data_IF_599100359432
#
_entry.id   IF_599100359432
#
_cell.length_a   1.000
_cell.length_b   1.000
_cell.length_c   1.000
_cell.angle_alpha   90.00
_cell.angle_beta   90.00
_cell.angle_gamma   90.00
#
_symmetry.space_group_name_H-M   'P 1'
#
loop_
_entity.id
_entity.type
_entity.pdbx_description
1 polymer ?
#
# COMPACT_ATOMS: atom_id res chain seq x y z
N UNK A 1 -19.05 -15.72 -2.34
CA UNK A 1 -20.30 -14.87 -1.87
C UNK A 1 -20.89 -15.44 -0.41
N UNK A 2 -21.07 -17.08 -0.64
CA UNK A 2 -21.90 -17.26 0.73
C UNK A 2 -20.76 -16.92 1.51
N UNK A 3 -19.89 -17.71 1.74
CA UNK A 3 -18.63 -17.96 2.85
C UNK A 3 -18.18 -16.44 3.46
N UNK A 4 -18.42 -15.25 2.27
CA UNK A 4 -17.70 -13.92 2.32
C UNK A 4 -19.04 -13.68 3.65
N UNK A 5 -20.27 -13.57 3.20
CA UNK A 5 -21.57 -13.37 3.50
C UNK A 5 -21.83 -14.22 5.63
N UNK A 6 -20.81 -15.45 5.75
CA UNK A 6 -20.56 -15.85 7.08
C UNK A 6 -19.57 -15.02 7.92
N UNK A 7 -18.29 -14.88 6.63
CA UNK A 7 -16.94 -14.15 7.40
C UNK A 7 -17.14 -12.80 8.01
N UNK A 8 -18.32 -11.59 7.09
CA UNK A 8 -18.55 -10.69 7.65
C UNK A 8 -19.90 -10.51 8.47
N UNK A 9 -20.31 -11.35 8.65
CA UNK A 9 -21.81 -11.20 9.08
C UNK A 9 -22.83 -10.15 8.20
N UNK A 10 -22.98 -10.53 7.26
CA UNK A 10 -23.54 -10.08 6.76
C UNK A 10 -24.85 -10.45 5.46
N UNK A 11 -25.75 -10.01 5.21
CA UNK A 11 -26.78 -10.51 4.57
C UNK A 11 -26.73 -11.08 2.97
N UNK A 12 -26.90 -12.32 2.52
CA UNK A 12 -26.51 -12.98 1.08
C UNK A 12 -26.69 -11.50 0.12
N UNK A 13 -27.84 -10.78 0.73
CA UNK A 13 -28.22 -9.45 -0.65
C UNK A 13 -27.17 -8.69 -0.56
N UNK A 14 -26.73 -8.00 0.48
CA UNK A 14 -26.01 -6.98 1.06
C UNK A 14 -24.66 -7.58 0.35
N UNK A 15 -24.01 -8.58 0.49
CA UNK A 15 -23.14 -9.39 -0.60
C UNK A 15 -23.10 -9.38 -1.57
N UNK A 16 -24.34 -9.33 -2.11
CA UNK A 16 -24.34 -9.03 -3.64
C UNK A 16 -24.29 -8.10 -4.48
N UNK A 17 -25.20 -7.34 -3.64
CA UNK A 17 -24.59 -5.58 -4.16
C UNK A 17 -23.30 -5.48 -3.68
N UNK A 18 -22.45 -5.30 -2.99
CA UNK A 18 -21.06 -5.24 -2.66
C UNK A 18 -20.22 -6.10 -3.82
N UNK A 19 -20.95 -6.74 -3.80
CA UNK A 19 -19.48 -7.90 -4.93
C UNK A 19 -19.76 -7.15 -6.29
N UNK A 20 -20.99 -7.34 -6.59
CA UNK A 20 -21.58 -6.41 -7.83
C UNK A 20 -20.86 -5.12 -8.28
N UNK A 21 -20.73 -4.26 -6.93
CA UNK A 21 -20.39 -2.73 -7.03
C UNK A 21 -18.75 -2.75 -7.27
N UNK A 22 -18.18 -4.45 -7.05
CA UNK A 22 -16.34 -4.71 -6.98
C UNK A 22 -16.28 -5.12 -8.24
N UNK A 23 -17.34 -5.37 -8.92
CA UNK A 23 -17.15 -6.49 -9.87
C UNK A 23 -17.27 -5.31 -11.37
N UNK A 24 -18.18 -4.56 -11.15
CA UNK A 24 -18.58 -3.04 -11.69
C UNK A 24 -17.12 -1.88 -11.71
N UNK A 25 -16.81 -2.31 -10.96
CA UNK A 25 -15.42 -1.12 -10.99
C UNK A 25 -13.81 -2.09 -11.18
N UNK A 26 -14.10 -3.32 -11.27
CA UNK A 26 -12.92 -4.05 -11.79
C UNK A 26 -11.68 -4.49 -10.92
N UNK A 27 -12.03 -4.02 -9.70
CA UNK A 27 -11.19 -4.11 -7.93
C UNK A 27 -11.14 -5.41 -8.20
N UNK A 28 -12.44 -6.38 -8.39
CA UNK A 28 -12.47 -8.09 -7.82
C UNK A 28 -13.19 -8.49 -9.45
N UNK A 29 -12.84 -9.57 -9.61
CA UNK A 29 -12.85 -10.48 -11.20
C UNK A 29 -13.60 -12.28 -10.11
N UNK A 30 -14.50 -12.82 -11.31
CA UNK A 30 -14.81 -13.78 -11.19
C UNK A 30 -13.97 -15.13 -11.87
N UNK A 31 -12.95 -15.93 -10.99
CA UNK A 31 -12.05 -16.07 -11.34
C UNK A 31 -11.97 -17.45 -11.53
N UNK A 32 -12.55 -18.47 -10.97
CA UNK A 32 -12.57 -19.97 -11.50
C UNK A 32 -13.85 -20.48 -11.10
N UNK A 33 -14.69 -21.46 -11.49
CA UNK A 33 -15.54 -22.40 -11.15
C UNK A 33 -15.04 -23.45 -10.05
N UNK A 34 -15.06 -23.41 -8.76
CA UNK A 34 -14.87 -24.29 -7.82
C UNK A 34 -14.96 -25.45 -7.89
N UNK A 35 -14.19 -26.23 -7.53
CA UNK A 35 -15.36 -27.46 -7.01
C UNK A 35 -16.37 -27.98 -6.97
N UNK A 36 -17.27 -29.19 -7.02
CA UNK A 36 -18.67 -28.93 -6.61
C UNK A 36 -18.45 -30.44 -6.13
N UNK A 37 -19.49 -29.99 -4.55
CA UNK A 37 -19.89 -30.94 -3.63
C UNK A 37 -20.74 -31.67 -4.04
N UNK A 38 -21.39 -31.06 -4.88
CA UNK A 38 -22.95 -31.68 -5.41
C UNK A 38 -23.78 -30.90 -5.39
N UNK A 39 -24.26 -30.07 -6.75
CA UNK A 39 -24.58 -28.88 -7.00
C UNK A 39 -24.24 -27.82 -7.87
N UNK A 40 -24.79 -26.33 -7.95
CA UNK A 40 -24.25 -25.74 -8.82
C UNK A 40 -22.63 -25.03 -8.44
N UNK A 41 -21.79 -25.24 -9.48
CA UNK A 41 -20.63 -25.00 -9.34
C UNK A 41 -20.11 -23.39 -8.39
N UNK A 42 -19.83 -23.13 -7.04
CA UNK A 42 -19.56 -22.01 -6.73
C UNK A 42 -18.68 -21.01 -7.93
N UNK A 43 -19.38 -19.81 -7.99
CA UNK A 43 -18.05 -18.99 -8.83
C UNK A 43 -17.22 -18.10 -7.42
N UNK A 44 -15.65 -18.38 -7.91
CA UNK A 44 -14.45 -17.77 -6.81
C UNK A 44 -14.04 -16.53 -7.15
N UNK A 45 -14.78 -15.72 -6.36
CA UNK A 45 -14.10 -13.89 -6.75
C UNK A 45 -12.29 -13.65 -6.03
N UNK A 46 -11.88 -13.08 -7.03
CA UNK A 46 -10.54 -12.68 -7.04
C UNK A 46 -10.08 -11.10 -6.86
N UNK A 47 -9.46 -11.05 -5.84
CA UNK A 47 -8.73 -9.14 -6.31
C UNK A 47 -8.14 -9.49 -7.72
N UNK A 48 -8.42 -8.28 -8.72
CA UNK A 48 -7.91 -7.68 -9.56
C UNK A 48 -6.26 -7.32 -9.15
N UNK A 49 -5.29 -7.80 -9.80
CA UNK A 49 -4.18 -7.06 -9.65
C UNK A 49 -3.61 -6.59 -10.43
N UNK A 50 -4.50 -5.99 -11.30
CA UNK A 50 -3.84 -5.31 -12.46
C UNK A 50 -4.83 -3.72 -12.41
N UNK A 51 -5.60 -3.91 -11.24
CA UNK A 51 -6.81 -2.76 -10.65
C UNK A 51 -6.39 -1.67 -10.15
N UNK A 52 -5.17 -2.16 -9.10
CA UNK A 52 -4.98 -2.00 -8.02
C UNK A 52 -3.08 -1.39 -7.65
N UNK A 53 -2.99 -0.28 -7.84
CA UNK A 53 -1.82 -0.12 -7.36
C UNK A 53 -1.11 0.54 -6.51
N UNK A 54 -0.19 0.08 -5.53
CA UNK A 54 0.34 1.07 -4.01
C UNK A 54 1.94 1.30 -4.78
N UNK A 55 2.27 2.97 -4.12
CA UNK A 55 3.89 3.23 -3.92
C UNK A 55 3.40 3.03 -2.46
N UNK A 56 5.00 2.38 -2.08
CA UNK A 56 5.58 2.37 -1.01
C UNK A 56 7.41 2.80 -0.97
N UNK A 57 7.52 3.63 -0.13
CA UNK A 57 8.51 3.82 0.42
C UNK A 57 9.60 3.94 1.57
N UNK A 58 10.21 3.26 2.28
CA UNK A 58 10.81 3.15 2.77
C UNK A 58 12.20 3.55 3.20
N UNK A 59 12.37 4.46 3.98
CA UNK A 59 13.44 5.22 4.72
C UNK A 59 14.01 4.77 5.79
N UNK A 60 14.84 3.88 5.86
CA UNK A 60 15.80 3.32 7.04
C UNK A 60 16.98 4.53 7.06
N UNK A 61 18.08 4.27 8.14
CA UNK A 61 19.05 5.03 8.75
C UNK A 61 19.75 5.13 7.19
N UNK A 62 19.84 4.53 6.61
CA UNK A 62 20.94 4.58 5.16
C UNK A 62 20.86 4.20 3.69
N UNK A 63 19.20 4.24 3.85
CA UNK A 63 18.68 3.64 2.34
C UNK A 63 17.03 4.27 2.39
N UNK A 64 17.14 4.52 0.97
CA UNK A 64 15.61 4.88 0.98
C UNK A 64 15.45 3.47 -0.54
N UNK A 65 14.00 2.73 -0.53
CA UNK A 65 13.55 1.86 -0.96
C UNK A 65 12.55 2.30 -1.37
N UNK A 66 12.07 2.72 -2.55
CA UNK A 66 10.64 2.69 -3.22
C UNK A 66 10.15 1.28 -3.79
N UNK A 67 8.81 1.20 -3.84
CA UNK A 67 8.56 -0.07 -4.44
C UNK A 67 6.68 0.71 -4.90
N UNK A 68 6.74 -0.07 -6.39
CA UNK A 68 5.43 -0.11 -6.56
C UNK A 68 4.71 -1.66 -6.41
N UNK A 69 3.77 -1.47 -5.91
CA UNK A 69 3.11 -2.78 -5.48
C UNK A 69 2.13 -3.11 -6.13
N UNK A 70 1.08 -3.82 -6.83
CA UNK A 70 -0.19 -4.74 -7.41
C UNK A 70 -1.33 -4.82 -6.19
N UNK A 71 -2.30 -5.16 -6.42
CA UNK A 71 -3.46 -5.12 -5.76
C UNK A 71 -3.35 -7.15 -5.01
N UNK A 72 -1.97 -8.01 -5.27
CA UNK A 72 -2.03 -8.97 -4.58
C UNK A 72 -0.79 -8.68 -3.66
N UNK A 73 -0.44 -7.46 -3.76
CA UNK A 73 1.41 -7.03 -3.47
C UNK A 73 2.00 -7.72 -3.92
N UNK A 74 2.15 -7.85 -4.68
CA UNK A 74 3.73 -8.35 -6.03
C UNK A 74 3.97 -7.00 -6.19
N UNK A 75 5.75 -7.18 -5.84
CA UNK A 75 6.55 -6.23 -6.21
C UNK A 75 6.82 -6.13 -7.99
N UNK A 76 6.25 -5.03 -8.19
CA UNK A 76 6.21 -5.09 -10.24
C UNK A 76 7.19 -3.91 -10.71
N UNK A 77 8.06 -2.52 -9.56
CA UNK A 77 8.89 -2.26 -9.87
C UNK A 77 9.61 -2.03 -8.27
N UNK A 78 10.94 -1.86 -8.52
CA UNK A 78 11.44 -1.33 -7.18
C UNK A 78 13.24 -0.18 -7.13
N UNK A 79 12.81 0.38 -6.68
CA UNK A 79 14.28 1.18 -6.64
C UNK A 79 14.87 1.15 -5.26
N UNK A 80 16.24 1.56 -4.88
CA UNK A 80 17.37 1.64 -3.76
C UNK A 80 18.06 2.34 -4.76
N UNK A 81 18.18 3.31 -2.89
CA UNK A 81 19.39 4.39 -3.02
C UNK A 81 20.23 4.53 -1.75
N UNK A 82 21.15 4.61 -1.58
CA UNK A 82 21.87 5.12 -0.48
C UNK A 82 21.13 6.20 -0.11
N UNK A 83 21.26 6.70 1.84
CA UNK A 83 20.97 7.94 1.92
C UNK A 83 21.81 8.51 2.85
N UNK A 84 23.06 7.38 2.84
CA UNK A 84 24.31 7.87 3.91
C UNK A 84 24.66 9.05 3.69
N UNK A 85 25.12 10.12 4.79
CA UNK A 85 25.56 11.37 4.62
C UNK A 85 24.54 12.17 3.50
N UNK A 86 23.79 12.20 3.67
CA UNK A 86 22.58 12.96 2.57
C UNK A 86 22.22 14.21 3.46
N UNK A 87 21.67 15.33 2.89
CA UNK A 87 21.32 16.21 4.09
C UNK A 87 19.73 16.38 3.93
N UNK A 88 18.97 16.64 4.79
CA UNK A 88 17.62 15.84 5.06
C UNK A 88 16.83 17.03 3.84
N UNK A 89 16.85 17.66 3.40
CA UNK A 89 15.95 18.43 1.82
C UNK A 89 16.98 17.32 0.48
N UNK A 90 17.70 17.15 0.66
CA UNK A 90 18.07 15.90 -0.66
C UNK A 90 17.31 14.86 0.09
N UNK A 91 17.21 14.15 0.68
CA UNK A 91 16.79 12.86 0.77
C UNK A 91 14.94 13.38 0.59
N UNK A 92 14.47 14.31 0.77
CA UNK A 92 13.17 14.50 0.77
C UNK A 92 13.39 14.56 -0.73
N UNK A 93 13.50 15.19 -1.65
CA UNK A 93 13.89 15.54 -3.02
C UNK A 93 14.19 14.05 -3.40
N UNK A 94 14.83 12.96 -2.95
CA UNK A 94 14.96 12.14 -3.66
C UNK A 94 14.12 11.10 -3.46
N UNK A 95 13.45 11.22 -2.14
CA UNK A 95 11.73 10.60 -2.13
C UNK A 95 10.82 10.72 -3.22
N UNK A 96 10.74 12.19 -2.84
CA UNK A 96 9.84 12.20 -4.54
C UNK A 96 10.02 12.46 -5.97
N UNK A 97 11.73 12.38 -5.99
CA UNK A 97 11.60 11.74 -7.45
C UNK A 97 11.67 10.06 -7.22
N UNK A 98 12.01 9.38 -6.81
CA UNK A 98 11.87 8.40 -6.51
C UNK A 98 10.07 7.72 -6.81
N UNK A 99 9.40 8.54 -6.01
CA UNK A 99 7.82 8.26 -5.97
C UNK A 99 7.60 8.65 -7.54
N UNK A 100 7.64 9.67 -8.26
CA UNK A 100 7.22 10.28 -9.40
C UNK A 100 8.22 9.33 -10.32
N UNK A 101 9.10 8.68 -10.49
CA UNK A 101 9.73 7.70 -11.15
C UNK A 101 9.04 6.46 -11.02
N UNK A 102 8.40 6.09 -9.83
CA UNK A 102 7.72 4.01 -10.15
C UNK A 102 6.19 4.50 -10.46
N UNK A 103 5.90 5.67 -10.13
CA UNK A 103 4.89 6.42 -10.68
C UNK A 103 4.69 5.91 -12.33
N UNK A 104 5.51 6.15 -13.26
CA UNK A 104 6.22 6.41 -14.51
C UNK A 104 5.53 4.26 -14.78
N UNK A 105 6.05 3.58 -14.23
CA UNK A 105 5.83 1.92 -14.11
C UNK A 105 4.38 1.32 -14.25
N UNK A 106 3.80 2.39 -13.24
CA UNK A 106 2.31 1.96 -13.04
C UNK A 106 1.61 1.67 -14.46
N UNK A 107 0.63 0.77 -14.49
CA UNK A 107 -0.13 0.94 -15.59
C UNK A 107 -1.47 1.36 -15.13
N UNK A 108 -1.94 1.61 -14.12
CA UNK A 108 -3.21 1.41 -13.29
C UNK A 108 -3.30 2.93 -12.34
N UNK A 109 -4.19 3.24 -12.17
CA UNK A 109 -4.39 4.18 -11.03
C UNK A 109 -3.52 3.90 -9.95
N UNK A 110 -2.66 4.61 -9.06
CA UNK A 110 -2.31 4.58 -7.99
C UNK A 110 -3.44 5.07 -7.06
N UNK A 111 -3.38 4.26 -5.95
CA UNK A 111 -4.34 4.31 -5.06
C UNK A 111 -4.22 5.09 -3.55
N UNK A 112 -2.64 5.27 -3.47
CA UNK A 112 -2.37 6.16 -2.49
C UNK A 112 -0.72 5.87 -2.55
N UNK A 113 -0.46 6.29 -1.61
CA UNK A 113 1.44 5.87 -0.82
C UNK A 113 1.67 5.69 0.57
N UNK A 114 2.70 4.55 0.96
CA UNK A 114 2.68 4.45 2.21
C UNK A 114 4.41 4.42 2.27
N UNK A 115 4.36 5.78 3.30
CA UNK A 115 5.67 6.13 3.40
C UNK A 115 6.08 5.19 4.96
N UNK A 116 6.86 4.63 4.64
CA UNK A 116 7.87 3.90 6.43
C UNK A 116 8.94 4.68 6.77
N UNK A 117 8.81 4.82 7.70
CA UNK A 117 10.10 5.60 8.45
C UNK A 117 10.72 5.11 9.61
N UNK A 118 12.06 4.65 10.15
CA UNK A 118 12.79 4.32 10.99
C UNK A 118 12.40 5.80 12.14
N UNK A 119 12.29 5.13 13.47
CA UNK A 119 11.89 6.67 14.69
C UNK A 119 10.57 6.89 15.12
N UNK A 120 10.06 7.22 15.81
CA UNK A 120 9.03 8.06 16.49
C UNK A 120 8.24 8.89 14.96
N UNK A 121 6.98 7.97 15.14
CA UNK A 121 5.98 8.71 13.94
C UNK A 121 4.87 9.02 14.69
N UNK A 122 4.10 9.69 14.06
CA UNK A 122 2.65 10.79 15.04
C UNK A 122 2.25 10.57 13.21
N UNK A 123 1.44 9.26 13.15
CA UNK A 123 0.89 8.75 11.88
C UNK A 123 -0.72 9.57 11.14
N UNK A 124 -1.27 9.39 12.27
CA UNK A 124 -2.50 10.44 12.01
C UNK A 124 -2.07 11.79 11.01
N UNK A 125 -1.84 12.72 11.84
CA UNK A 125 -0.64 13.59 10.89
C UNK A 125 0.34 13.51 10.07
N UNK A 126 0.92 12.23 10.49
CA UNK A 126 1.72 12.00 8.88
C UNK A 126 3.31 12.72 9.42
N UNK A 127 3.75 12.93 10.54
CA UNK A 127 4.79 13.59 10.97
C UNK A 127 5.85 12.76 11.39
N UNK A 128 7.31 12.39 10.81
CA UNK A 128 8.65 11.96 11.16
C UNK A 128 8.88 13.07 12.45
N UNK A 129 8.67 12.58 13.60
CA UNK A 129 8.89 13.05 15.20
C UNK A 129 10.04 13.34 15.22
N UNK A 130 11.30 12.41 15.14
CA UNK A 130 12.40 11.97 15.23
C UNK A 130 12.69 10.70 14.98
N UNK A 131 14.10 11.48 13.44
CA UNK A 131 14.87 10.56 12.81
C UNK A 131 16.45 11.11 13.20
N UNK A 132 17.33 10.95 14.03
CA UNK A 132 18.54 11.75 13.85
C UNK A 132 19.38 11.38 12.77
N UNK A 133 19.58 10.06 12.27
CA UNK A 133 20.67 9.53 11.21
C UNK A 133 20.29 9.95 9.98
N UNK A 134 18.79 10.71 9.72
CA UNK A 134 18.18 11.82 8.54
C UNK A 134 18.48 12.94 8.77
N UNK A 135 18.89 13.77 9.95
CA UNK A 135 18.88 15.35 10.03
C UNK A 135 17.16 15.02 10.63
N UNK A 136 16.20 13.98 10.89
CA UNK A 136 14.61 14.71 10.97
C UNK A 136 13.86 14.94 11.85
N UNK A 137 13.67 16.27 12.23
CA UNK A 137 12.55 16.52 13.48
C UNK A 137 11.35 17.15 12.95
N UNK A 138 10.52 16.97 13.20
CA UNK A 138 8.82 17.36 13.12
C UNK A 138 8.75 17.41 11.36
N UNK A 139 9.30 16.30 10.40
CA UNK A 139 9.37 16.47 9.40
C UNK A 139 7.97 15.97 8.79
N UNK A 140 6.82 17.21 8.45
CA UNK A 140 5.34 16.74 7.83
C UNK A 140 5.57 16.10 6.34
N UNK A 141 6.05 14.79 6.44
CA UNK A 141 6.14 14.16 5.28
C UNK A 141 4.64 13.77 4.74
N UNK A 142 3.54 13.48 5.53
CA UNK A 142 2.60 13.65 4.78
C UNK A 142 2.11 14.78 3.68
N UNK A 143 2.50 15.78 4.23
CA UNK A 143 1.80 17.32 3.85
C UNK A 143 2.62 17.67 2.60
N UNK A 144 4.06 17.27 2.77
CA UNK A 144 4.98 17.15 1.54
C UNK A 144 4.72 16.64 0.09
N UNK A 145 4.45 15.15 0.74
CA UNK A 145 4.13 14.28 -0.35
C UNK A 145 2.40 14.55 -1.53
N UNK A 146 1.47 14.82 -0.07
CA UNK A 146 0.33 14.74 -0.79
C UNK A 146 0.06 16.30 -1.80
N UNK A 147 1.10 17.54 -1.46
CA UNK A 147 0.97 18.63 -2.12
C UNK A 147 1.93 18.73 -3.46
N UNK A 148 2.67 17.75 -3.62
CA UNK A 148 4.20 17.85 -4.51
C UNK A 148 3.37 16.53 -5.66
N UNK A 149 2.82 15.19 -5.18
CA UNK A 149 1.74 14.33 -5.67
C UNK A 149 0.89 14.08 -6.14
N UNK A 150 -0.36 14.42 -5.01
CA UNK A 150 -1.44 14.67 -5.38
C UNK A 150 -1.88 13.67 -4.81
N UNK A 151 -1.96 12.32 -4.24
CA UNK A 151 -2.17 10.96 -3.53
C UNK A 151 -2.57 10.91 -2.58
N UNK A 152 -3.40 10.43 -1.83
CA UNK A 152 -3.14 10.24 -0.63
C UNK A 152 -2.14 9.56 -0.12
N UNK A 153 -1.52 9.89 1.22
CA UNK A 153 -0.39 9.35 1.61
C UNK A 153 -0.47 9.11 3.13
N UNK A 154 0.17 8.11 3.19
CA UNK A 154 -0.14 7.67 5.10
C UNK A 154 1.00 7.03 5.29
N UNK A 155 1.62 7.57 6.49
CA UNK A 155 3.32 7.38 7.03
C UNK A 155 3.13 6.50 8.23
N UNK A 156 4.17 5.78 8.49
CA UNK A 156 4.15 5.09 9.91
C UNK A 156 5.88 4.57 9.96
N UNK A 157 5.91 4.12 11.24
CA UNK A 157 7.46 3.77 11.71
C UNK A 157 7.04 2.29 11.52
N UNK A 158 8.31 2.04 10.80
CA UNK A 158 8.74 0.69 10.42
C UNK A 158 8.72 -0.59 11.44
N UNK A 159 9.04 -0.26 12.11
CA UNK A 159 8.60 -1.31 13.54
C UNK A 159 7.66 -1.81 13.30
N UNK A 160 6.46 -0.47 13.28
CA UNK A 160 4.89 -0.61 13.74
C UNK A 160 4.16 -1.19 12.23
N UNK A 161 4.51 -0.85 10.99
CA UNK A 161 4.17 -1.11 9.88
C UNK A 161 4.65 -2.57 9.70
N UNK A 162 5.63 -3.10 10.07
CA UNK A 162 6.14 -4.60 10.04
C UNK A 162 5.19 -5.43 10.71
N UNK A 163 4.75 -4.95 11.98
CA UNK A 163 4.01 -5.89 13.11
C UNK A 163 2.63 -5.69 12.01
N UNK A 164 1.82 -4.15 11.33
CA UNK A 164 0.85 -4.61 10.91
C UNK A 164 0.81 -5.64 10.00
N UNK A 165 1.65 -5.66 9.08
CA UNK A 165 2.18 -6.42 8.00
C UNK A 165 2.13 -7.97 8.32
N UNK A 166 2.57 -8.29 9.31
CA UNK A 166 2.81 -9.86 9.97
C UNK A 166 1.26 -10.10 10.71
N UNK A 167 0.60 -8.99 11.27
CA UNK A 167 -0.49 -9.34 11.46
C UNK A 167 -1.71 -9.87 10.55
N UNK A 168 -1.62 -9.37 9.45
CA UNK A 168 -2.38 -9.18 8.40
C UNK A 168 -2.52 -10.59 7.80
N UNK A 169 -0.93 -10.74 6.83
CA UNK A 169 -0.28 -10.99 5.93
C UNK A 169 0.76 -12.46 6.48
N UNK A 170 1.02 -12.31 7.74
CA UNK A 170 1.70 -13.31 7.94
C UNK A 170 1.41 -14.68 8.70
N UNK A 171 2.18 -15.65 8.67
CA UNK A 171 1.89 -16.58 9.25
C UNK A 171 1.80 -17.15 10.62
N UNK A 172 2.19 -16.04 11.67
CA UNK A 172 2.08 -16.27 13.18
C UNK A 172 1.16 -16.40 14.09
#
# INVERSE_FOLDING_TARGET
RADIAKATNLTAPAITYITNKLLDSGIVTEHTIGQSSGGRRPILLAINPDTLNVLVIHISSNRLRGYLVDGELNVISEKEYSVQKMAKDDILELMLSTILDLKKDAKTDILGIGVVVHGPVQSKEGISLFAPNLGWRNVPIKYIVEEKIGLPTFVENDVRAMAIGEFYYGSA
#
